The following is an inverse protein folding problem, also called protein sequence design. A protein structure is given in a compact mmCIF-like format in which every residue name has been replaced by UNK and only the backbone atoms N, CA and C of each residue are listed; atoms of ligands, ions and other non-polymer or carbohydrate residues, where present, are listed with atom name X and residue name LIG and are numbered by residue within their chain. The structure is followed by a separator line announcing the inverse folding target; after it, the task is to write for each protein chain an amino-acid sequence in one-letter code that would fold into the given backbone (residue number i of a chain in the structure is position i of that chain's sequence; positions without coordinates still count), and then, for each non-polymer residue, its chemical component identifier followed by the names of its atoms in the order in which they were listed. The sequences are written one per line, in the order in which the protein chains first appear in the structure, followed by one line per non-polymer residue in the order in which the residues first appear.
data_IF_247078126903
#
_entry.id   IF_247078126903
#
_cell.length_a   1.000
_cell.length_b   1.000
_cell.length_c   1.000
_cell.angle_alpha   90.00
_cell.angle_beta   90.00
_cell.angle_gamma   90.00
#
_symmetry.space_group_name_H-M   'P 1'
#
loop_
_entity.id
_entity.type
_entity.pdbx_description
1 polymer ?
#
# COMPACT_ATOMS: atom_id res chain seq x y z
N UNK A 1 64.63 19.65 2.51
CA UNK A 1 66.11 19.01 2.91
C UNK A 1 65.89 17.09 2.89
N UNK A 2 66.50 16.50 2.12
CA UNK A 2 67.61 15.54 2.20
C UNK A 2 67.37 14.77 3.33
N UNK A 3 67.23 13.54 3.21
CA UNK A 3 68.12 12.90 2.20
C UNK A 3 67.48 11.15 2.63
N UNK A 4 67.08 9.48 1.93
CA UNK A 4 68.47 8.67 1.38
C UNK A 4 68.80 7.79 2.59
N UNK A 5 68.68 6.64 2.20
CA UNK A 5 69.67 5.68 1.89
C UNK A 5 68.74 4.01 2.10
N UNK A 6 68.60 3.45 0.85
CA UNK A 6 69.73 2.08 0.12
C UNK A 6 69.62 0.97 1.16
N UNK A 7 69.69 -0.64 0.63
CA UNK A 7 69.42 -1.26 -0.64
C UNK A 7 68.75 -2.31 -0.39
N UNK A 8 68.28 -2.88 -1.75
CA UNK A 8 68.55 -3.83 -2.55
C UNK A 8 69.24 -5.17 -2.48
N UNK A 9 68.73 -5.93 -2.86
CA UNK A 9 68.89 -7.42 -3.57
C UNK A 9 68.07 -8.43 -3.79
N UNK A 10 67.44 -8.67 -4.81
CA UNK A 10 67.92 -9.43 -6.03
C UNK A 10 67.92 -11.06 -5.81
N UNK A 11 67.16 -11.65 -6.21
CA UNK A 11 67.10 -12.05 -7.97
C UNK A 11 65.95 -13.93 -7.57
N UNK A 12 65.69 -14.68 -8.68
CA UNK A 12 65.53 -14.51 -10.24
C UNK A 12 64.51 -15.42 -10.71
N UNK A 13 64.20 -14.66 -11.74
CA UNK A 13 63.13 -15.63 -13.18
C UNK A 13 63.84 -16.33 -13.97
N UNK A 14 63.22 -17.48 -14.05
CA UNK A 14 62.84 -18.10 -15.32
C UNK A 14 61.69 -19.15 -15.48
N UNK A 15 61.08 -18.90 -16.21
CA UNK A 15 60.12 -19.41 -17.77
C UNK A 15 61.00 -21.02 -18.39
N UNK A 16 59.82 -21.54 -18.39
CA UNK A 16 59.17 -21.55 -19.49
C UNK A 16 58.06 -23.10 -20.07
N UNK A 17 56.99 -22.60 -20.83
CA UNK A 17 56.07 -23.32 -21.37
C UNK A 17 55.56 -23.82 -22.06
N UNK A 18 54.63 -25.49 -22.36
CA UNK A 18 53.67 -26.08 -23.54
C UNK A 18 52.53 -26.28 -22.84
N UNK A 19 52.14 -25.72 -23.98
CA UNK A 19 50.65 -26.56 -24.59
C UNK A 19 49.72 -27.85 -24.26
N UNK A 20 48.32 -27.42 -24.14
CA UNK A 20 47.15 -27.77 -24.87
C UNK A 20 46.68 -29.14 -25.55
N UNK A 21 45.16 -29.57 -24.91
CA UNK A 21 44.13 -29.98 -26.00
C UNK A 21 44.00 -31.32 -25.62
N UNK A 22 42.77 -31.69 -25.40
CA UNK A 22 41.37 -32.57 -25.83
C UNK A 22 41.32 -34.18 -25.57
N UNK A 23 40.03 -34.41 -24.67
CA UNK A 23 39.26 -35.76 -25.56
C UNK A 23 39.11 -37.42 -25.11
N UNK A 24 37.69 -37.66 -25.12
CA UNK A 24 38.04 -39.17 -25.71
C UNK A 24 36.81 -39.86 -24.32
N UNK A 25 35.36 -40.44 -24.75
CA UNK A 25 34.42 -41.29 -24.21
C UNK A 25 34.68 -42.63 -24.57
N UNK A 26 34.59 -43.40 -23.80
CA UNK A 26 34.21 -44.36 -24.21
C UNK A 26 32.79 -45.21 -23.67
N UNK A 27 31.98 -45.80 -23.78
CA UNK A 27 30.94 -47.24 -23.63
C UNK A 27 30.97 -47.97 -22.74
N UNK A 28 30.18 -48.39 -21.92
CA UNK A 28 29.93 -50.07 -22.13
C UNK A 28 28.52 -50.54 -21.47
N UNK A 29 27.77 -51.35 -21.73
CA UNK A 29 26.35 -52.08 -21.27
C UNK A 29 26.67 -53.11 -20.49
N UNK A 30 25.43 -53.81 -19.76
CA UNK A 30 24.89 -55.26 -19.84
C UNK A 30 24.03 -55.00 -17.80
N UNK A 31 23.00 -56.16 -18.56
CA UNK A 31 22.17 -56.93 -18.04
C UNK A 31 22.12 -56.73 -16.24
N UNK A 32 21.35 -57.15 -16.12
CA UNK A 32 19.99 -58.61 -15.77
C UNK A 32 19.48 -58.58 -14.12
N UNK A 33 18.27 -58.72 -14.09
CA UNK A 33 18.11 -59.29 -12.96
C UNK A 33 18.32 -59.44 -11.44
N UNK A 34 17.53 -59.16 -10.75
CA UNK A 34 16.99 -60.01 -9.41
C UNK A 34 16.36 -59.01 -8.26
N UNK A 35 15.07 -59.44 -7.66
CA UNK A 35 14.18 -59.12 -6.65
C UNK A 35 15.16 -59.27 -5.56
N UNK A 36 14.99 -58.30 -4.60
CA UNK A 36 15.38 -58.63 -3.15
C UNK A 36 14.81 -57.53 -2.27
N UNK A 37 13.55 -58.44 -1.36
CA UNK A 37 13.15 -58.04 0.03
C UNK A 37 13.55 -57.25 1.00
N UNK A 38 13.33 -56.12 1.53
CA UNK A 38 13.20 -55.83 2.91
C UNK A 38 12.96 -54.32 2.70
N UNK A 39 12.40 -53.90 3.82
CA UNK A 39 11.99 -52.24 4.29
C UNK A 39 10.26 -52.34 3.83
N UNK A 40 9.47 -53.22 4.05
CA UNK A 40 8.29 -52.20 4.99
C UNK A 40 8.69 -51.69 6.08
N UNK A 41 9.12 -50.30 6.11
CA UNK A 41 8.94 -49.26 7.14
C UNK A 41 9.52 -47.98 6.56
N UNK A 42 8.87 -47.14 5.96
CA UNK A 42 8.80 -46.15 5.91
C UNK A 42 7.55 -45.23 5.24
N UNK A 43 6.50 -45.51 5.98
CA UNK A 43 5.40 -44.80 6.17
C UNK A 43 5.19 -43.62 7.13
N UNK A 44 5.91 -43.05 7.76
CA UNK A 44 5.78 -42.09 8.64
C UNK A 44 7.13 -40.67 8.41
N UNK A 45 6.86 -39.77 8.38
CA UNK A 45 7.64 -38.34 8.75
C UNK A 45 8.36 -37.94 7.02
N UNK A 46 7.00 -37.10 6.25
CA UNK A 46 7.47 -36.18 5.53
C UNK A 46 6.75 -34.89 6.01
N UNK A 47 6.56 -34.42 7.22
CA UNK A 47 6.49 -32.91 7.67
C UNK A 47 7.94 -32.17 8.67
N UNK A 48 8.49 -31.91 7.58
CA UNK A 48 9.64 -31.17 8.12
C UNK A 48 10.65 -30.63 7.17
N UNK A 49 10.29 -29.76 6.32
CA UNK A 49 11.31 -28.90 5.28
C UNK A 49 11.05 -27.78 4.37
N UNK A 50 10.40 -27.30 5.54
CA UNK A 50 10.43 -25.19 5.04
C UNK A 50 11.73 -25.17 5.90
N UNK A 51 12.74 -25.68 5.51
CA UNK A 51 14.36 -24.61 5.95
C UNK A 51 14.63 -23.42 5.34
N UNK A 52 14.13 -22.26 6.39
CA UNK A 52 14.87 -20.99 6.34
C UNK A 52 16.01 -20.43 5.15
N UNK A 53 14.63 -19.47 4.48
CA UNK A 53 15.36 -18.51 3.84
C UNK A 53 16.28 -17.16 4.20
N UNK A 54 17.22 -17.37 4.31
CA UNK A 54 18.09 -16.26 5.14
C UNK A 54 17.77 -14.85 4.65
N UNK A 55 17.08 -14.04 5.53
CA UNK A 55 17.43 -12.66 5.54
C UNK A 55 17.98 -12.21 6.36
N UNK A 56 19.21 -12.96 6.69
CA UNK A 56 20.30 -12.62 7.94
C UNK A 56 21.58 -12.21 7.32
N UNK A 57 21.44 -10.69 6.92
CA UNK A 57 22.21 -9.70 7.18
C UNK A 57 22.84 -8.96 8.14
N UNK A 58 24.44 -9.75 8.55
CA UNK A 58 24.66 -9.51 9.96
C UNK A 58 25.18 -8.32 9.82
N UNK A 59 24.68 -7.46 10.83
CA UNK A 59 25.66 -6.12 11.64
C UNK A 59 25.98 -6.38 13.29
N UNK A 60 27.16 -6.18 13.92
CA UNK A 60 26.93 -6.50 14.75
C UNK A 60 26.66 -5.45 16.20
N UNK A 61 25.47 -5.64 16.35
CA UNK A 61 25.14 -5.48 17.89
C UNK A 61 23.97 -5.22 18.13
N UNK A 62 23.33 -5.92 19.02
CA UNK A 62 21.78 -6.76 19.25
C UNK A 62 21.05 -5.77 19.69
N UNK A 63 20.01 -5.26 18.53
CA UNK A 63 18.25 -5.74 19.57
C UNK A 63 17.58 -5.84 17.69
N UNK A 64 17.07 -6.89 17.84
CA UNK A 64 15.84 -7.09 16.78
C UNK A 64 14.86 -7.11 16.80
N UNK A 65 13.84 -6.06 16.26
CA UNK A 65 12.92 -5.83 16.50
C UNK A 65 12.42 -6.75 15.23
N UNK A 66 11.44 -7.90 15.20
CA UNK A 66 10.46 -8.63 14.59
C UNK A 66 9.44 -8.04 14.68
N UNK A 67 8.57 -6.71 13.93
CA UNK A 67 7.32 -6.68 14.06
C UNK A 67 6.24 -8.16 13.74
N UNK A 68 5.91 -8.66 14.94
CA UNK A 68 5.28 -9.10 15.19
C UNK A 68 4.08 -9.26 14.15
N UNK A 69 2.96 -8.26 13.95
CA UNK A 69 2.20 -8.32 13.30
C UNK A 69 2.45 -8.33 11.50
N UNK A 70 3.89 -8.01 10.90
CA UNK A 70 4.16 -8.43 9.57
C UNK A 70 4.77 -10.12 9.39
N UNK A 71 5.09 -10.56 10.48
CA UNK A 71 5.59 -11.95 10.76
C UNK A 71 4.06 -13.07 10.64
N UNK A 72 3.04 -12.24 11.40
CA UNK A 72 1.85 -12.84 11.85
C UNK A 72 1.23 -12.54 10.11
N UNK A 73 1.20 -11.62 9.85
CA UNK A 73 0.57 -11.59 8.32
C UNK A 73 0.77 -12.01 7.18
N UNK A 74 2.10 -12.59 7.39
CA UNK A 74 3.13 -13.53 6.47
C UNK A 74 2.31 -15.18 6.49
N UNK A 75 2.09 -15.39 7.49
CA UNK A 75 1.73 -16.64 7.95
C UNK A 75 0.53 -16.86 7.62
N UNK A 76 -0.69 -15.78 8.48
CA UNK A 76 -1.85 -15.97 8.03
C UNK A 76 -2.24 -15.87 6.38
N UNK A 77 -1.29 -15.33 5.40
CA UNK A 77 -1.47 -14.96 4.06
C UNK A 77 -0.90 -16.51 3.69
N UNK A 78 0.13 -17.25 4.01
CA UNK A 78 0.50 -18.49 3.66
C UNK A 78 -0.53 -19.41 3.72
N UNK A 79 -1.11 -19.62 4.97
CA UNK A 79 -2.63 -19.96 5.62
C UNK A 79 -3.63 -20.14 4.14
N UNK A 80 -3.71 -18.96 3.86
CA UNK A 80 -5.24 -18.70 3.02
C UNK A 80 -4.67 -18.71 1.92
N UNK A 81 -3.30 -19.19 1.14
CA UNK A 81 -3.10 -19.24 -0.05
C UNK A 81 -2.96 -21.08 -0.41
N UNK A 82 -3.02 -21.59 1.13
CA UNK A 82 -3.43 -22.98 1.10
C UNK A 82 -4.84 -23.21 0.91
N UNK A 83 -5.37 -22.57 1.37
CA UNK A 83 -6.99 -22.67 1.62
C UNK A 83 -7.52 -22.60 0.20
N UNK A 84 -6.94 -21.93 -0.73
CA UNK A 84 -7.24 -21.13 -1.99
C UNK A 84 -7.22 -22.08 -3.01
N UNK A 85 -5.83 -22.77 -3.00
CA UNK A 85 -5.49 -23.92 -3.21
C UNK A 85 -6.13 -25.23 -3.54
N UNK A 86 -6.49 -25.25 -2.05
CA UNK A 86 -7.20 -26.73 -2.13
C UNK A 86 -8.99 -26.11 -2.70
N UNK A 87 -9.37 -25.32 -2.59
CA UNK A 87 -10.74 -24.84 -3.73
C UNK A 87 -10.17 -24.86 -5.07
N UNK A 88 -9.77 -24.20 -5.50
CA UNK A 88 -8.82 -24.37 -7.28
C UNK A 88 -8.69 -25.66 -7.20
N UNK A 89 -8.30 -26.96 -6.60
CA UNK A 89 -8.20 -28.41 -6.89
C UNK A 89 -9.25 -29.20 -6.91
N UNK A 90 -10.29 -27.93 -6.25
CA UNK A 90 -11.60 -29.02 -6.00
C UNK A 90 -12.64 -28.35 -7.30
N UNK A 91 -12.22 -27.78 -8.32
CA UNK A 91 -12.87 -27.68 -9.31
C UNK A 91 -13.19 -25.76 -9.29
N UNK A 92 -12.82 -25.20 -8.18
CA UNK A 92 -13.15 -23.54 -8.05
C UNK A 92 -14.52 -23.32 -7.82
N UNK A 93 -14.40 -22.05 -7.58
CA UNK A 93 -15.73 -21.85 -7.36
C UNK A 93 -17.01 -22.08 -8.45
N UNK A 94 -18.59 -22.23 -7.74
CA UNK A 94 -18.92 -22.07 -8.59
C UNK A 94 -20.01 -20.75 -8.98
N UNK A 95 -20.01 -20.33 -10.00
CA UNK A 95 -20.67 -18.94 -10.35
C UNK A 95 -22.33 -18.96 -10.07
N UNK A 96 -22.05 -17.99 -9.37
CA UNK A 96 -23.52 -17.19 -8.75
C UNK A 96 -24.40 -16.31 -10.21
N UNK A 97 -25.31 -17.07 -11.00
CA UNK A 97 -26.28 -16.07 -11.68
C UNK A 97 -27.28 -16.25 -11.09
N UNK A 98 -27.61 -14.61 -10.89
CA UNK A 98 -28.72 -14.23 -10.94
C UNK A 98 -29.32 -12.60 -11.36
N UNK A 99 -30.23 -12.03 -11.53
CA UNK A 99 -31.08 -11.12 -12.47
C UNK A 99 -31.74 -10.27 -10.82
N UNK A 100 -32.02 -11.36 -9.79
CA UNK A 100 -32.56 -10.57 -9.01
C UNK A 100 -31.91 -10.07 -7.59
N UNK A 101 -32.35 -8.97 -7.43
CA UNK A 101 -31.61 -8.35 -5.87
C UNK A 101 -31.83 -9.48 -4.94
N UNK A 102 -30.48 -10.25 -3.81
CA UNK A 102 -30.45 -10.74 -3.08
C UNK A 102 -30.52 -10.22 -1.77
N UNK A 103 -31.72 -10.50 -1.09
CA UNK A 103 -31.73 -9.31 0.38
C UNK A 103 -32.65 -10.00 1.41
N UNK A 104 -33.24 -9.19 2.51
CA UNK A 104 -33.54 -10.36 3.87
C UNK A 104 -35.11 -10.21 3.43
N UNK A 105 -35.03 -11.58 3.49
CA UNK A 105 -36.79 -12.36 3.29
C UNK A 105 -36.30 -13.28 1.81
N UNK A 106 -35.53 -12.63 0.70
CA UNK A 106 -35.05 -13.10 -0.10
C UNK A 106 -35.17 -15.02 -0.15
N UNK A 107 -35.81 -16.04 -1.14
CA UNK A 107 -35.78 -16.89 -1.20
C UNK A 107 -35.52 -17.95 -2.59
N UNK A 108 -34.33 -18.44 -2.44
CA UNK A 108 -34.28 -18.55 -4.00
C UNK A 108 -32.76 -20.04 -4.14
N UNK A 109 -32.70 -20.54 -5.14
CA UNK A 109 -31.52 -21.47 -5.33
C UNK A 109 -30.20 -20.34 -5.54
N UNK A 110 -30.51 -19.09 -5.61
CA UNK A 110 -29.21 -17.98 -5.41
C UNK A 110 -29.63 -17.87 -4.34
N UNK A 111 -29.63 -17.92 -3.39
CA UNK A 111 -29.07 -17.56 -1.76
C UNK A 111 -28.56 -18.86 -1.34
N UNK A 112 -29.18 -19.91 -1.78
CA UNK A 112 -28.30 -21.72 -1.39
C UNK A 112 -27.16 -21.04 -1.40
N UNK A 113 -26.89 -20.86 -2.64
CA UNK A 113 -25.49 -20.47 -3.58
C UNK A 113 -24.54 -19.83 -3.33
N UNK A 114 -25.28 -18.49 -2.40
CA UNK A 114 -24.64 -17.28 -2.21
C UNK A 114 -24.34 -18.04 -0.78
N UNK A 115 -24.92 -18.42 0.58
CA UNK A 115 -24.83 -18.90 1.74
C UNK A 115 -23.58 -20.13 1.79
N UNK A 116 -23.56 -21.01 0.23
CA UNK A 116 -22.38 -22.07 -0.07
C UNK A 116 -20.98 -20.79 -0.04
N UNK A 117 -20.94 -20.05 -0.91
CA UNK A 117 -19.92 -19.15 -1.01
C UNK A 117 -19.32 -18.62 -0.20
N UNK A 118 -20.37 -17.92 0.75
CA UNK A 118 -20.03 -17.20 2.29
C UNK A 118 -19.31 -18.23 3.36
N UNK A 119 -19.55 -19.50 3.20
CA UNK A 119 -19.05 -20.42 4.05
C UNK A 119 -17.74 -20.86 3.30
N UNK A 120 -17.17 -20.87 2.11
CA UNK A 120 -16.42 -21.76 1.48
C UNK A 120 -15.10 -20.09 1.99
N UNK A 121 -15.89 -19.34 1.97
CA UNK A 121 -14.73 -17.95 1.83
C UNK A 121 -14.65 -17.10 3.46
N UNK A 122 -15.22 -18.04 4.52
CA UNK A 122 -15.36 -17.86 6.06
C UNK A 122 -15.61 -16.64 6.15
N UNK A 123 -16.81 -16.22 5.59
CA UNK A 123 -18.25 -14.96 6.01
C UNK A 123 -18.93 -15.82 6.66
N UNK A 124 -19.43 -16.93 6.79
CA UNK A 124 -20.23 -18.16 7.59
C UNK A 124 -19.44 -18.79 8.07
N UNK A 125 -19.63 -18.96 9.57
CA UNK A 125 -18.97 -20.29 10.34
C UNK A 125 -19.52 -21.34 10.07
N UNK A 126 -20.60 -21.63 9.35
CA UNK A 126 -21.55 -23.39 9.15
C UNK A 126 -22.27 -23.01 7.14
N UNK A 127 -22.14 -23.66 6.82
CA UNK A 127 -23.32 -23.58 5.44
C UNK A 127 -24.99 -23.91 6.34
N UNK A 128 -25.35 -23.18 6.60
CA UNK A 128 -26.36 -22.57 7.08
C UNK A 128 -27.90 -23.63 6.19
N UNK A 129 -27.24 -23.41 5.05
CA UNK A 129 -28.13 -23.98 3.46
C UNK A 129 -27.97 -25.35 3.22
N UNK A 130 -28.64 -26.23 3.98
CA UNK A 130 -28.23 -27.52 3.23
C UNK A 130 -29.47 -27.96 2.65
N UNK A 131 -30.70 -27.30 1.77
CA UNK A 131 -31.85 -27.32 0.88
C UNK A 131 -31.34 -26.78 -0.19
N UNK A 132 -32.57 -27.38 -1.57
CA UNK A 132 -32.16 -27.04 -2.39
C UNK A 132 -32.25 -25.29 -2.96
N UNK A 133 -33.10 -24.73 -1.81
CA UNK A 133 -33.82 -23.61 -1.41
C UNK A 133 -33.72 -23.16 -0.45
N UNK A 134 -32.75 -21.96 -0.13
CA UNK A 134 -32.88 -21.22 1.27
C UNK A 134 -32.96 -20.18 1.54
N UNK A 135 -33.74 -19.29 2.47
CA UNK A 135 -34.49 -18.11 2.91
C UNK A 135 -33.03 -16.72 3.41
N UNK A 136 -32.66 -16.07 2.63
CA UNK A 136 -31.88 -14.92 3.05
C UNK A 136 -32.29 -13.94 4.18
N UNK A 137 -31.45 -15.11 5.58
CA UNK A 137 -32.14 -14.51 6.89
C UNK A 137 -30.68 -13.09 7.32
N UNK A 138 -30.91 -12.63 8.60
CA UNK A 138 -30.18 -11.77 9.21
C UNK A 138 -28.68 -12.57 9.59
N UNK A 139 -28.57 -13.42 9.28
CA UNK A 139 -27.24 -14.48 9.39
C UNK A 139 -26.74 -14.43 8.16
N UNK A 140 -27.09 -14.30 6.76
CA UNK A 140 -26.36 -14.02 5.67
C UNK A 140 -26.46 -12.77 5.32
N UNK A 141 -27.41 -11.57 6.09
CA UNK A 141 -27.35 -10.34 5.03
C UNK A 141 -25.74 -10.23 6.11
N UNK A 142 -25.57 -10.41 7.71
CA UNK A 142 -23.91 -10.76 8.40
C UNK A 142 -23.13 -10.56 7.33
N UNK A 143 -23.08 -11.70 6.90
CA UNK A 143 -21.90 -12.33 6.35
C UNK A 143 -22.15 -12.04 5.09
N UNK A 144 -23.22 -11.34 4.72
CA UNK A 144 -22.67 -10.68 3.25
C UNK A 144 -22.14 -9.29 3.35
N UNK A 145 -22.72 -8.20 4.56
CA UNK A 145 -22.40 -6.89 5.11
C UNK A 145 -20.34 -7.28 5.19
N UNK A 146 -20.43 -8.39 5.81
CA UNK A 146 -19.15 -8.67 6.18
C UNK A 146 -17.56 -8.91 4.84
N UNK A 147 -18.54 -10.10 3.77
CA UNK A 147 -18.06 -10.15 2.47
C UNK A 147 -17.82 -8.51 1.77
N UNK A 148 -18.70 -7.85 2.02
CA UNK A 148 -18.78 -6.38 1.52
C UNK A 148 -17.52 -5.50 1.56
N UNK A 149 -17.35 -5.78 3.00
CA UNK A 149 -15.97 -4.49 3.82
C UNK A 149 -14.66 -5.27 3.42
N UNK A 150 -14.81 -6.91 3.73
CA UNK A 150 -13.38 -7.20 3.20
C UNK A 150 -13.29 -7.06 1.08
N UNK A 151 -14.58 -6.81 0.98
CA UNK A 151 -14.20 -6.42 -0.84
C UNK A 151 -13.89 -4.91 -1.63
N UNK A 152 -14.08 -3.81 -0.14
CA UNK A 152 -13.93 -3.00 -0.35
C UNK A 152 -15.18 -1.84 -0.98
N UNK A 153 -16.15 -2.70 -0.55
CA UNK A 153 -17.67 -2.60 -1.48
C UNK A 153 -18.65 -1.62 -0.08
N UNK A 154 -19.16 -0.84 -1.08
CA UNK A 154 -20.35 -0.23 -0.16
C UNK A 154 -21.38 -1.44 1.06
N UNK A 155 -21.30 -1.30 2.79
CA UNK A 155 -21.82 -2.42 3.29
C UNK A 155 -23.38 -1.92 3.13
N UNK A 156 -23.74 -2.88 2.52
CA UNK A 156 -25.71 -2.74 2.99
C UNK A 156 -26.35 -3.35 2.58
N UNK A 157 -25.58 -5.35 3.04
CA UNK A 157 -25.98 -6.40 3.11
C UNK A 157 -26.83 -6.57 1.72
N UNK A 158 -26.92 -6.42 1.02
CA UNK A 158 -27.56 -6.47 -0.09
C UNK A 158 -26.30 -6.81 -1.45
N UNK A 159 -27.24 -8.35 -1.70
CA UNK A 159 -26.06 -8.62 -3.48
C UNK A 159 -26.74 -8.21 -4.26
N UNK A 160 -26.15 -6.91 -4.84
CA UNK A 160 -26.20 -6.23 -5.61
C UNK A 160 -25.46 -6.68 -7.23
N UNK A 161 -25.56 -6.13 -8.66
CA UNK A 161 -24.46 -6.12 -9.87
C UNK A 161 -23.06 -6.11 -8.97
N UNK A 162 -22.96 -5.40 -8.05
CA UNK A 162 -20.96 -5.38 -8.02
C UNK A 162 -20.61 -6.20 -6.51
N UNK A 163 -21.76 -6.42 -6.04
CA UNK A 163 -21.32 -7.80 -5.24
C UNK A 163 -21.34 -8.68 -5.49
N UNK A 164 -22.42 -9.26 -6.40
CA UNK A 164 -21.99 -10.13 -7.11
C UNK A 164 -20.69 -10.57 -8.19
N UNK A 165 -20.88 -9.69 -8.88
CA UNK A 165 -18.85 -9.29 -9.65
C UNK A 165 -18.28 -9.61 -8.66
N UNK A 166 -17.63 -8.99 -7.54
CA UNK A 166 -16.95 -9.97 -6.08
C UNK A 166 -16.86 -11.19 -6.39
N UNK A 167 -18.37 -11.40 -6.03
CA UNK A 167 -18.36 -12.93 -5.99
C UNK A 167 -18.14 -13.70 -6.66
N UNK A 168 -18.60 -13.44 -8.25
CA UNK A 168 -18.17 -13.88 -9.39
C UNK A 168 -16.78 -14.25 -9.75
N UNK A 169 -15.91 -13.41 -9.05
CA UNK A 169 -14.50 -13.36 -9.14
C UNK A 169 -13.77 -14.94 -9.13
N UNK A 170 -12.89 -15.82 -10.20
CA UNK A 170 -12.70 -17.34 -10.19
C UNK A 170 -11.44 -17.70 -9.30
N UNK A 171 -11.83 -18.73 -7.95
CA UNK A 171 -11.16 -18.91 -7.11
C UNK A 171 -9.09 -19.00 -7.81
N UNK A 172 -9.03 -19.23 -8.83
CA UNK A 172 -7.88 -19.26 -9.44
C UNK A 172 -7.10 -17.68 -9.83
N UNK A 173 -8.32 -16.73 -9.88
CA UNK A 173 -7.51 -14.97 -9.90
C UNK A 173 -7.60 -14.60 -8.58
N UNK A 174 -8.32 -15.10 -7.36
CA UNK A 174 -8.68 -14.61 -5.89
C UNK A 174 -6.65 -15.46 -5.62
N UNK A 175 -6.86 -16.88 -5.89
CA UNK A 175 -5.20 -17.21 -5.65
C UNK A 175 -4.13 -16.43 -6.30
N UNK A 176 -4.87 -16.26 -7.50
CA UNK A 176 -2.97 -15.53 -7.91
C UNK A 176 -2.92 -14.10 -7.37
N UNK A 177 -4.00 -13.68 -7.10
CA UNK A 177 -3.91 -12.04 -6.32
C UNK A 177 -3.48 -12.58 -5.35
N UNK A 178 -3.61 -13.41 -4.32
CA UNK A 178 -3.02 -13.66 -3.11
C UNK A 178 -1.81 -14.25 -2.87
N UNK A 179 -1.31 -14.80 -4.20
CA UNK A 179 0.10 -14.89 -3.89
C UNK A 179 0.97 -13.49 -4.59
N UNK A 180 0.91 -12.90 -5.37
CA UNK A 180 1.39 -11.34 -5.91
C UNK A 180 1.86 -10.81 -4.31
N UNK A 181 0.33 -10.61 -3.82
CA UNK A 181 0.08 -9.80 -2.59
C UNK A 181 1.05 -10.63 -1.68
N UNK A 182 1.41 -11.67 -1.29
CA UNK A 182 2.29 -12.87 -0.36
C UNK A 182 3.79 -11.86 -0.68
N UNK A 183 3.89 -12.15 -1.93
CA UNK A 183 5.33 -11.60 -2.30
C UNK A 183 5.51 -10.01 -1.54
N UNK A 184 4.69 -8.86 -2.05
CA UNK A 184 4.60 -7.80 -1.66
C UNK A 184 4.63 -7.52 0.07
N UNK A 185 4.05 -8.44 0.73
CA UNK A 185 4.29 -8.42 2.14
C UNK A 185 5.22 -8.89 2.34
N UNK A 186 6.38 -9.78 2.51
CA UNK A 186 7.20 -10.55 2.68
C UNK A 186 8.43 -9.24 2.18
N UNK A 187 8.22 -8.69 1.26
CA UNK A 187 9.42 -7.69 0.78
C UNK A 187 8.90 -6.02 1.38
N UNK A 188 8.16 -6.24 2.62
CA UNK A 188 7.87 -4.85 3.29
C UNK A 188 8.68 -4.18 3.89
N UNK A 189 9.39 -3.52 3.32
CA UNK A 189 10.46 -2.77 4.12
C UNK A 189 10.29 -2.03 5.54
N UNK A 190 9.09 -2.31 5.84
CA UNK A 190 8.65 -1.19 7.78
C UNK A 190 8.91 -2.18 8.21
N UNK A 191 8.80 -3.67 8.31
CA UNK A 191 9.03 -4.86 8.65
C UNK A 191 10.27 -5.30 9.73
N UNK A 192 10.90 -3.99 9.73
CA UNK A 192 12.29 -3.77 11.03
C UNK A 192 11.66 -2.72 11.79
N UNK A 193 10.79 -1.74 11.25
CA UNK A 193 11.20 -0.93 12.09
C UNK A 193 9.67 -0.64 13.34
N UNK A 194 10.83 -0.07 14.29
CA UNK A 194 9.83 -0.47 15.67
C UNK A 194 8.19 0.57 16.31
N UNK A 195 8.40 1.15 15.26
CA UNK A 195 7.44 2.47 14.65
C UNK A 195 7.26 2.78 13.61
N UNK A 196 6.04 2.84 13.12
CA UNK A 196 6.29 3.56 11.64
C UNK A 196 4.76 3.73 11.00
N UNK A 197 4.60 4.82 9.91
CA UNK A 197 3.13 4.81 9.33
C UNK A 197 3.19 3.77 7.85
N UNK A 198 2.05 3.34 7.92
CA UNK A 198 2.34 2.91 6.37
C UNK A 198 0.63 3.00 5.57
N UNK A 199 0.43 3.41 4.41
CA UNK A 199 -0.40 3.86 3.72
C UNK A 199 -0.79 3.03 2.60
N UNK A 200 -2.25 1.81 2.98
CA UNK A 200 -2.41 0.70 1.89
C UNK A 200 -3.22 1.48 0.76
N UNK A 201 -2.20 1.77 -0.56
CA UNK A 201 -3.10 2.59 -1.74
C UNK A 201 -4.84 2.02 -2.10
N UNK A 202 -4.72 0.65 -2.53
CA UNK A 202 -5.96 0.08 -2.81
C UNK A 202 -6.58 -0.05 -1.45
N UNK A 203 -6.32 -0.07 -0.04
CA UNK A 203 -7.35 0.32 0.59
C UNK A 203 -8.22 1.21 1.08
N UNK A 204 -7.59 2.16 0.93
CA UNK A 204 -7.50 3.81 1.01
C UNK A 204 -7.34 4.19 3.06
N UNK A 205 -7.00 3.38 3.32
CA UNK A 205 -6.47 3.46 5.02
C UNK A 205 -4.74 3.92 5.23
N UNK A 206 -4.44 4.52 5.95
CA UNK A 206 -3.47 5.55 6.80
C UNK A 206 -3.08 4.31 7.91
N UNK A 207 -2.08 3.55 8.34
CA UNK A 207 -2.25 3.29 10.07
C UNK A 207 -0.82 3.51 10.34
N UNK A 208 -0.72 3.93 11.75
CA UNK A 208 0.66 4.07 12.62
C UNK A 208 0.49 2.85 13.72
N UNK A 209 2.00 2.34 13.41
CA UNK A 209 2.00 0.54 13.93
C UNK A 209 3.27 1.32 14.75
N UNK A 210 2.98 0.74 16.60
CA UNK A 210 3.94 0.60 17.07
C UNK A 210 4.45 -0.43 17.79
N UNK A 211 5.70 -1.13 17.57
CA UNK A 211 5.95 -2.53 18.55
C UNK A 211 4.49 -3.30 17.87
N UNK A 212 4.71 -3.52 16.73
CA UNK A 212 3.77 -4.52 16.34
C UNK A 212 2.06 -4.17 16.14
N UNK A 213 1.89 -3.11 16.78
CA UNK A 213 0.40 -3.13 17.31
C UNK A 213 0.06 -1.54 16.79
N UNK A 214 -0.99 -1.51 15.69
CA UNK A 214 -1.76 -0.85 15.36
C UNK A 214 -2.28 0.09 16.15
N UNK A 215 -1.69 1.30 16.30
CA UNK A 215 -2.17 2.10 17.43
C UNK A 215 -2.99 3.52 16.99
N UNK A 216 -3.15 3.68 15.63
CA UNK A 216 -4.17 4.70 15.20
C UNK A 216 -4.47 4.01 13.46
N UNK A 217 -6.07 4.20 12.66
CA UNK A 217 -6.21 4.22 11.78
C UNK A 217 -6.90 5.04 11.63
N UNK A 218 -6.54 5.54 10.45
CA UNK A 218 -7.75 6.63 9.27
C UNK A 218 -7.88 6.21 7.85
N UNK A 219 -8.87 6.49 7.38
CA UNK A 219 -9.58 6.60 5.98
C UNK A 219 -8.84 7.65 5.22
N UNK A 220 -8.03 7.29 4.31
CA UNK A 220 -7.73 8.14 3.91
C UNK A 220 -8.21 8.19 2.13
N UNK A 221 -7.48 9.35 1.43
CA UNK A 221 -8.19 9.88 -0.16
C UNK A 221 -6.66 9.71 -0.74
N UNK A 222 -6.68 8.92 -1.82
CA UNK A 222 -5.32 8.68 -2.78
C UNK A 222 -5.74 9.37 -4.18
N UNK A 223 -4.70 9.17 -5.04
CA UNK A 223 -4.67 9.62 -6.02
C UNK A 223 -5.72 8.82 -7.45
N UNK A 224 -6.65 9.62 -8.53
CA UNK A 224 -6.90 9.01 -9.03
C UNK A 224 -6.16 8.42 -10.46
N UNK A 225 -6.69 7.51 -11.36
CA UNK A 225 -5.58 6.48 -11.58
C UNK A 225 -4.67 7.08 -13.18
N UNK A 226 -5.44 8.20 -13.27
CA UNK A 226 -4.53 9.42 -14.07
C UNK A 226 -3.28 10.27 -13.49
N UNK A 227 -3.08 9.96 -12.14
CA UNK A 227 -2.43 11.15 -11.28
C UNK A 227 -2.66 9.56 -9.92
N UNK A 228 -1.24 8.57 -10.17
CA UNK A 228 -1.52 7.84 -9.33
C UNK A 228 -0.56 8.15 -8.48
N UNK A 229 -1.00 7.53 -6.91
CA UNK A 229 0.03 7.54 -5.78
C UNK A 229 0.98 6.47 -5.72
N UNK A 230 2.25 7.21 -5.80
CA UNK A 230 3.20 5.82 -6.57
C UNK A 230 3.26 4.90 -4.84
N UNK A 231 3.96 4.22 -5.07
CA UNK A 231 4.08 3.15 -4.01
C UNK A 231 5.41 3.21 -3.46
N UNK A 232 5.97 3.85 -2.69
CA UNK A 232 7.88 3.58 -2.26
C UNK A 232 7.54 4.15 -0.66
N UNK A 233 8.92 3.90 -0.28
CA UNK A 233 9.46 3.86 1.69
C UNK A 233 9.99 5.83 1.76
N UNK A 234 9.89 6.42 3.00
CA UNK A 234 10.57 7.51 3.54
C UNK A 234 9.63 8.18 4.23
N UNK A 235 10.68 8.97 5.10
CA UNK A 235 10.76 9.77 6.65
C UNK A 235 9.89 10.57 6.35
N UNK A 236 8.95 10.36 7.64
CA UNK A 236 7.82 12.17 8.18
C UNK A 236 9.00 12.98 9.04
N UNK A 237 9.81 13.51 8.22
CA UNK A 237 10.89 14.92 8.91
C UNK A 237 9.87 16.21 9.58
N UNK A 238 8.30 16.48 9.30
CA UNK A 238 7.79 17.46 10.35
C UNK A 238 6.39 17.46 9.58
N UNK A 239 6.28 18.21 10.31
CA UNK A 239 4.32 18.39 10.05
C UNK A 239 3.99 19.98 10.29
N UNK A 240 3.37 20.38 9.45
CA UNK A 240 3.21 22.22 9.44
C UNK A 240 1.31 22.07 9.27
N UNK A 241 0.92 22.97 10.58
CA UNK A 241 0.09 22.97 11.04
C UNK A 241 -0.25 24.76 10.14
N UNK A 242 -1.80 25.01 10.36
CA UNK A 242 -2.54 25.40 8.95
C UNK A 242 -1.67 26.04 7.62
N UNK A 243 -1.38 25.37 6.90
CA UNK A 243 -0.29 24.88 6.02
C UNK A 243 -0.70 26.24 5.22
N UNK A 244 0.23 26.71 4.07
CA UNK A 244 0.06 27.20 3.11
C UNK A 244 0.15 26.36 2.07
N UNK A 245 -0.81 26.76 0.82
CA UNK A 245 -1.11 25.77 -0.11
C UNK A 245 0.45 26.55 -1.78
N UNK A 246 1.20 26.12 -1.57
CA UNK A 246 1.64 26.61 -2.67
C UNK A 246 0.78 25.79 -3.75
N UNK A 247 0.49 27.31 -5.29
CA UNK A 247 -0.65 26.10 -6.22
C UNK A 247 0.73 25.45 -6.88
N UNK A 248 0.56 24.75 -7.49
CA UNK A 248 1.46 24.11 -8.82
C UNK A 248 1.10 25.23 -10.09
N UNK A 249 2.01 25.58 -10.66
CA UNK A 249 2.55 25.90 -11.90
C UNK A 249 1.48 25.84 -13.17
N UNK A 250 1.14 24.63 -13.45
CA UNK A 250 0.12 23.81 -14.00
C UNK A 250 -1.56 24.83 -13.32
N UNK A 251 -1.80 24.59 -12.33
CA UNK A 251 -2.83 25.00 -11.78
C UNK A 251 -3.31 26.52 -11.82
N UNK A 252 -1.95 26.81 -11.42
CA UNK A 252 -1.77 28.89 -11.57
C UNK A 252 -2.20 28.78 -12.86
N UNK A 253 -1.47 28.59 -13.84
CA UNK A 253 -1.59 28.74 -15.49
C UNK A 253 -2.47 28.68 -15.90
N UNK A 254 -3.07 27.28 -15.71
CA UNK A 254 -4.53 26.38 -16.65
C UNK A 254 -5.79 26.86 -15.57
N UNK A 255 -6.17 27.20 -14.52
CA UNK A 255 -7.13 27.13 -13.83
C UNK A 255 -7.36 28.03 -13.23
N UNK A 256 -6.47 28.86 -12.52
CA UNK A 256 -6.53 30.10 -11.87
C UNK A 256 -6.36 31.46 -12.95
N UNK A 257 -5.25 31.51 -13.34
CA UNK A 257 -5.12 32.92 -14.15
C UNK A 257 -6.54 33.34 -15.55
N UNK A 258 -6.95 31.95 -15.78
CA UNK A 258 -8.44 33.01 -16.74
C UNK A 258 -9.56 33.21 -15.66
N UNK A 259 -9.44 33.00 -14.09
CA UNK A 259 -10.22 33.48 -13.53
C UNK A 259 -10.24 34.68 -13.14
N UNK A 260 -8.72 34.80 -12.70
CA UNK A 260 -8.57 36.47 -12.35
C UNK A 260 -8.51 37.34 -13.82
N UNK A 261 -8.28 37.10 -14.77
CA UNK A 261 -8.08 37.59 -15.99
C UNK A 261 -9.92 38.12 -16.33
N UNK A 262 -11.01 37.14 -15.52
CA UNK A 262 -12.56 37.40 -15.85
C UNK A 262 -12.81 38.46 -14.44
N UNK A 263 -12.35 37.95 -13.32
CA UNK A 263 -12.41 38.67 -12.09
C UNK A 263 -10.91 39.03 -11.30
N UNK A 264 -10.56 40.55 -11.58
CA UNK A 264 -9.14 40.87 -10.55
C UNK A 264 -9.42 40.91 -9.36
N UNK A 265 -10.77 40.52 -8.61
CA UNK A 265 -10.86 40.39 -6.80
C UNK A 265 -10.66 38.69 -6.87
N UNK A 266 -10.60 38.15 -7.70
CA UNK A 266 -10.88 36.64 -7.57
C UNK A 266 -9.80 35.82 -6.35
N UNK A 267 -8.20 36.75 -6.75
CA UNK A 267 -7.13 36.31 -5.98
C UNK A 267 -7.18 36.75 -4.12
N UNK A 268 -8.00 38.46 -3.82
CA UNK A 268 -8.24 38.47 -2.66
C UNK A 268 -9.47 37.85 -2.15
N UNK A 269 -10.56 37.17 -3.11
CA UNK A 269 -11.87 36.51 -2.45
C UNK A 269 -11.95 34.98 -2.04
N UNK A 270 -9.87 34.58 -2.64
CA UNK A 270 -9.65 32.89 -2.38
C UNK A 270 -8.55 33.22 -1.59
N UNK A 271 -8.23 33.81 -0.99
CA UNK A 271 -6.97 34.36 0.19
C UNK A 271 -5.73 33.53 -0.27
N UNK A 272 -5.41 34.29 -1.76
CA UNK A 272 -4.30 33.89 -2.61
C UNK A 272 -3.37 34.82 -2.66
N UNK A 273 -2.66 35.22 -2.65
CA UNK A 273 -1.26 36.04 -2.92
C UNK A 273 -0.29 35.68 -3.87
N UNK A 274 0.11 36.56 -4.48
CA UNK A 274 1.36 36.50 -5.94
C UNK A 274 2.74 36.74 -5.14
N UNK A 275 3.56 35.81 -4.71
CA UNK A 275 4.74 36.05 -4.50
C UNK A 275 5.74 35.97 -5.65
N UNK A 276 7.00 36.66 -5.73
CA UNK A 276 8.19 36.57 -6.93
C UNK A 276 9.03 35.26 -6.75
N UNK A 277 9.07 34.59 -5.13
CA UNK A 277 10.02 33.42 -5.46
C UNK A 277 9.23 32.39 -4.64
N UNK A 278 9.62 31.07 -4.98
CA UNK A 278 9.00 30.18 -4.36
C UNK A 278 9.25 29.58 -2.73
N UNK A 279 10.08 30.21 -2.07
CA UNK A 279 10.92 30.65 -1.01
C UNK A 279 10.22 31.65 0.36
N UNK A 280 10.78 31.47 1.41
CA UNK A 280 10.17 32.10 2.59
C UNK A 280 9.77 33.66 2.32
N UNK A 281 10.16 34.52 1.26
CA UNK A 281 9.97 36.12 1.31
C UNK A 281 8.62 36.13 0.86
N UNK A 282 8.12 36.67 1.75
CA UNK A 282 7.07 37.57 2.25
C UNK A 282 6.81 38.89 1.13
N UNK A 283 7.93 38.67 -0.17
CA UNK A 283 7.54 39.77 -1.24
C UNK A 283 6.15 39.37 -1.98
N UNK A 284 5.10 40.10 -1.34
CA UNK A 284 3.83 40.19 -2.49
C UNK A 284 4.06 40.41 -3.99
N UNK A 285 4.08 40.65 -5.08
CA UNK A 285 3.27 40.74 -5.84
C UNK A 285 2.13 41.84 -6.35
N UNK A 286 1.77 42.44 -6.48
CA UNK A 286 0.63 43.42 -6.87
C UNK A 286 0.02 42.64 -8.11
N UNK A 287 -1.43 41.91 -7.72
CA UNK A 287 -1.94 41.12 -9.51
C UNK A 287 -2.25 42.07 -9.99
N UNK A 288 -2.17 43.25 -9.95
CA UNK A 288 -2.39 44.52 -11.24
C UNK A 288 -1.76 44.90 -12.22
N UNK A 289 -0.36 44.49 -11.47
CA UNK A 289 0.96 44.58 -12.30
C UNK A 289 1.00 43.09 -13.33
N UNK A 290 0.13 41.90 -13.50
CA UNK A 290 0.40 41.12 -14.25
C UNK A 290 -0.43 41.22 -15.31
N UNK A 291 -0.12 40.89 -16.45
CA UNK A 291 -1.29 40.75 -17.07
C UNK A 291 -1.33 39.29 -17.61
N UNK A 292 -2.64 39.39 -16.74
CA UNK A 292 -3.22 37.80 -16.80
C UNK A 292 -3.92 37.50 -18.01
N UNK A 293 -4.42 38.07 -19.03
CA UNK A 293 -4.75 37.06 -20.27
C UNK A 293 -4.06 36.75 -21.12
N UNK A 294 -2.58 36.93 -21.30
CA UNK A 294 -1.20 37.09 -21.65
C UNK A 294 -0.87 35.59 -21.27
N UNK A 295 -1.09 35.16 -19.88
CA UNK A 295 -0.37 34.04 -19.29
C UNK A 295 -0.64 32.71 -19.76
N UNK A 296 0.41 31.92 -20.21
CA UNK A 296 0.10 31.11 -21.34
C UNK A 296 0.45 29.53 -20.26
N UNK A 297 0.10 28.50 -20.70
CA UNK A 297 0.42 27.16 -19.82
C UNK A 297 1.78 27.21 -19.49
N UNK A 298 1.77 26.80 -18.12
CA UNK A 298 3.33 26.34 -17.73
C UNK A 298 4.25 28.04 -17.65
N UNK A 299 3.95 28.66 -18.51
CA UNK A 299 4.65 29.81 -18.49
C UNK A 299 4.05 31.01 -17.52
N UNK A 300 4.97 31.12 -16.12
CA UNK A 300 4.72 32.17 -15.04
C UNK A 300 5.35 32.09 -14.02
N UNK A 301 6.35 33.66 -14.04
CA UNK A 301 7.23 33.88 -13.71
C UNK A 301 7.54 33.94 -12.04
N UNK A 302 6.04 33.90 -11.58
CA UNK A 302 5.68 34.19 -9.91
C UNK A 302 5.15 32.50 -9.31
N UNK A 303 4.55 33.18 -8.07
CA UNK A 303 4.46 31.69 -7.57
C UNK A 303 2.14 32.16 -6.83
N UNK A 304 1.51 31.45 -6.87
CA UNK A 304 0.73 31.76 -6.07
C UNK A 304 0.88 30.83 -4.83
N UNK A 305 0.08 31.27 -3.86
CA UNK A 305 -0.06 31.02 -2.87
C UNK A 305 -1.02 31.19 -2.41
N UNK A 306 -1.72 30.52 -1.53
CA UNK A 306 -3.13 30.28 -1.04
C UNK A 306 -2.68 30.20 0.35
N UNK A 307 -3.11 31.49 1.31
CA UNK A 307 -3.03 31.39 2.85
C UNK A 307 -3.39 30.13 3.59
N UNK A 308 -3.63 30.22 4.35
CA UNK A 308 -4.24 28.85 5.76
C UNK A 308 -5.55 29.66 5.64
N UNK A 309 -7.02 28.66 6.24
CA UNK A 309 -7.92 29.06 6.53
C UNK A 309 -9.25 28.02 5.97
N UNK A 310 -10.04 27.77 6.27
CA UNK A 310 -10.94 26.68 6.15
C UNK A 310 -11.10 25.96 4.52
N UNK A 311 -10.72 27.13 3.75
CA UNK A 311 -11.22 26.72 2.06
C UNK A 311 -10.00 26.34 1.21
N UNK A 312 -8.84 26.03 2.45
CA UNK A 312 -7.47 26.12 1.65
C UNK A 312 -7.70 24.67 1.59
N UNK A 313 -6.70 23.58 0.37
CA UNK A 313 -7.27 22.12 -0.33
C UNK A 313 -6.34 21.52 0.64
N UNK A 314 -5.39 22.26 1.46
CA UNK A 314 -4.46 21.25 2.06
C UNK A 314 -5.04 21.21 3.27
N UNK A 315 -6.15 21.92 3.51
CA UNK A 315 -6.63 21.81 5.31
C UNK A 315 -5.91 22.40 6.42
N UNK A 316 -5.88 21.68 7.67
CA UNK A 316 -5.48 22.36 8.46
C UNK A 316 -4.08 21.80 9.13
N UNK A 317 -3.78 21.30 8.35
CA UNK A 317 -2.15 20.02 8.29
C UNK A 317 -1.97 19.29 7.36
N UNK A 318 -0.36 19.24 7.17
CA UNK A 318 0.50 18.54 6.22
C UNK A 318 1.31 17.85 6.78
N UNK A 319 1.89 16.80 6.39
CA UNK A 319 2.73 15.92 7.21
C UNK A 319 3.82 15.69 5.55
N UNK A 320 5.34 16.12 6.03
CA UNK A 320 6.19 16.21 4.91
C UNK A 320 7.50 14.89 4.68
N UNK A 321 7.38 14.61 3.84
CA UNK A 321 8.70 13.32 4.02
C UNK A 321 9.19 13.73 2.18
N UNK A 322 10.60 13.94 1.98
CA UNK A 322 11.19 14.39 0.99
C UNK A 322 11.43 13.26 -0.48
N UNK A 323 10.47 13.10 -1.10
CA UNK A 323 10.16 12.39 -2.51
C UNK A 323 10.51 13.26 -3.26
N UNK A 324 10.89 12.90 -4.43
CA UNK A 324 10.96 13.18 -5.74
C UNK A 324 9.36 13.69 -6.64
N UNK A 325 8.38 13.01 -6.50
CA UNK A 325 6.96 13.02 -6.78
C UNK A 325 6.31 14.27 -5.74
N UNK A 326 6.63 14.97 -5.05
CA UNK A 326 6.17 15.98 -3.94
C UNK A 326 5.22 15.27 -3.36
N UNK A 327 4.77 14.15 -2.92
CA UNK A 327 3.96 13.46 -2.32
C UNK A 327 3.73 13.85 -0.92
N UNK A 328 2.51 14.38 -0.66
CA UNK A 328 2.69 14.16 1.00
C UNK A 328 1.41 14.00 2.02
N UNK A 329 0.94 13.65 3.26
CA UNK A 329 -0.37 13.14 3.64
C UNK A 329 -0.48 14.69 4.05
N UNK A 330 -1.76 14.78 3.86
CA UNK A 330 -2.66 16.14 4.27
C UNK A 330 -4.05 15.84 4.83
N UNK A 331 -3.98 17.66 5.20
CA UNK A 331 -5.67 17.51 5.43
C UNK A 331 -6.33 17.95 4.30
N UNK A 332 -7.90 18.31 4.25
CA UNK A 332 -9.19 18.59 3.13
C UNK A 332 -10.33 18.99 4.13
N UNK A 333 -10.73 20.27 3.27
CA UNK A 333 -11.85 20.41 3.37
C UNK A 333 -13.29 19.32 3.41
N UNK A 334 -12.71 19.15 2.27
CA UNK A 334 -13.90 18.03 1.38
C UNK A 334 -13.94 16.52 2.28
N UNK A 335 -14.04 16.57 3.89
CA UNK A 335 -14.43 15.87 4.87
C UNK A 335 -15.29 14.96 4.61
N UNK A 336 -16.59 15.16 3.44
CA UNK A 336 -17.98 14.19 3.20
C UNK A 336 -17.09 12.98 2.01
N UNK A 337 -15.87 13.55 1.47
CA UNK A 337 -15.49 12.48 0.37
C UNK A 337 -14.83 11.24 1.30
N UNK A 338 -14.53 11.10 2.54
CA UNK A 338 -14.16 9.66 3.10
C UNK A 338 -15.24 8.98 3.04
N UNK A 339 -16.64 9.52 3.16
CA UNK A 339 -17.87 8.46 3.28
C UNK A 339 -18.17 7.24 1.71
N UNK A 340 -17.22 7.72 0.47
CA UNK A 340 -17.00 6.82 -0.38
C UNK A 340 -16.36 6.01 -0.55
N UNK A 341 -17.19 4.66 -0.89
CA UNK A 341 -16.41 3.56 -0.72
C UNK A 341 -15.18 3.51 -1.99
N UNK A 342 -15.48 4.35 -2.73
CA UNK A 342 -14.00 4.08 -3.77
C UNK A 342 -13.15 5.72 -3.66
N UNK A 343 -11.83 5.85 -3.27
CA UNK A 343 -11.06 7.09 -2.65
C UNK A 343 -10.07 7.15 -3.40
N UNK A 344 -9.83 6.79 -4.87
CA UNK A 344 -8.72 7.55 -5.57
C UNK A 344 -9.54 9.12 -6.19
N UNK A 345 -9.36 9.79 -5.53
CA UNK A 345 -9.97 11.00 -6.35
C UNK A 345 -9.34 12.26 -6.24
N UNK A 346 -7.88 11.86 -5.62
CA UNK A 346 -6.93 13.09 -5.49
C UNK A 346 -5.89 13.60 -7.48
N UNK A 347 -4.90 14.10 -6.81
CA UNK A 347 -4.01 14.12 -7.70
C UNK A 347 -2.49 14.07 -7.09
N UNK A 348 -2.58 12.58 -6.85
CA UNK A 348 -1.41 12.00 -6.98
C UNK A 348 -1.63 12.33 -4.57
N UNK A 349 -1.24 13.63 -4.04
CA UNK A 349 -1.29 13.33 -2.62
C UNK A 349 -2.26 12.64 -1.69
N UNK A 350 -1.95 12.40 -0.52
CA UNK A 350 -3.12 11.91 0.58
C UNK A 350 -3.52 12.27 1.61
N UNK A 351 -4.72 12.79 1.43
CA UNK A 351 -5.39 13.25 1.90
C UNK A 351 -6.52 12.11 3.35
N UNK A 352 -5.95 12.36 4.90
CA UNK A 352 -6.78 11.74 5.29
C UNK A 352 -7.90 12.46 6.45
N UNK A 353 -8.69 11.52 6.93
CA UNK A 353 -9.66 12.27 7.41
C UNK A 353 -9.50 12.81 8.79
N UNK A 354 -8.96 12.72 9.73
CA UNK A 354 -8.71 12.84 10.93
C UNK A 354 -7.14 13.33 11.36
N UNK A 355 -6.62 14.44 10.73
CA UNK A 355 -5.39 14.75 10.42
C UNK A 355 -4.41 14.77 11.44
N UNK A 356 -5.29 15.33 12.41
CA UNK A 356 -4.28 15.83 14.08
C UNK A 356 -4.03 14.78 14.61
N UNK A 357 -4.94 13.69 14.44
CA UNK A 357 -4.87 12.05 15.06
C UNK A 357 -3.32 11.80 14.78
N UNK A 358 -2.86 11.72 13.75
CA UNK A 358 -1.66 11.40 13.49
C UNK A 358 -0.85 12.24 14.31
N UNK A 359 -0.84 13.69 14.54
CA UNK A 359 0.25 14.16 14.74
C UNK A 359 0.23 13.90 16.76
N UNK A 360 -0.70 13.92 16.80
CA UNK A 360 -0.82 13.29 18.67
C UNK A 360 -0.19 12.40 18.71
N UNK A 361 -0.60 11.55 17.88
CA UNK A 361 0.24 10.20 18.43
C UNK A 361 1.21 10.13 18.46
N UNK A 362 1.94 10.68 17.20
CA UNK A 362 3.70 10.86 16.80
C UNK A 362 4.33 11.44 18.00
N UNK A 363 3.19 12.86 18.63
CA UNK A 363 4.37 13.89 19.34
C UNK A 363 3.76 13.15 20.95
N UNK A 364 2.69 12.29 21.04
CA UNK A 364 2.84 11.67 22.50
C UNK A 364 3.80 10.54 22.73
N UNK A 365 4.29 10.04 21.48
CA UNK A 365 5.21 9.13 21.40
C UNK A 365 6.84 9.08 22.06
N UNK A 366 7.21 10.76 20.93
CA UNK A 366 8.53 11.21 21.29
C UNK A 366 8.25 12.09 22.77
N UNK A 367 7.28 12.03 23.74
CA UNK A 367 7.20 12.67 25.39
C UNK A 367 7.52 14.00 25.51
N UNK A 368 7.01 14.51 24.35
CA UNK A 368 6.95 15.88 24.11
C UNK A 368 5.84 16.51 24.68
N UNK A 369 4.69 16.54 26.10
CA UNK A 369 3.64 16.89 25.91
C UNK A 369 3.48 18.35 25.65
N UNK A 370 4.57 19.12 26.34
CA UNK A 370 4.99 20.60 25.77
C UNK A 370 4.52 20.98 24.12
N UNK A 371 4.59 20.44 23.26
CA UNK A 371 4.50 20.12 21.52
C UNK A 371 3.35 20.22 21.88
N UNK A 372 2.35 19.24 22.47
CA UNK A 372 0.95 18.78 22.08
C UNK A 372 0.33 19.97 21.88
N UNK A 373 0.34 20.80 23.49
CA UNK A 373 -0.24 22.11 23.96
C UNK A 373 0.19 23.54 22.84
N UNK A 374 1.52 23.25 21.96
CA UNK A 374 1.79 23.87 21.20
C UNK A 374 1.17 23.72 19.65
N UNK A 375 0.92 22.47 19.51
CA UNK A 375 0.06 22.01 18.06
C UNK A 375 -1.41 22.74 18.69
N UNK A 376 -2.06 22.31 19.65
CA UNK A 376 -4.05 22.46 19.61
C UNK A 376 -3.23 23.98 19.95
N UNK A 377 -2.50 25.02 20.34
CA UNK A 377 -2.93 26.59 20.20
C UNK A 377 -2.56 26.57 18.36
N UNK A 378 -1.78 26.21 18.41
CA UNK A 378 -1.54 26.72 16.72
C UNK A 378 -3.03 26.22 15.64
N UNK A 379 -3.00 24.95 15.89
CA UNK A 379 -4.74 25.07 15.47
C UNK A 379 -5.52 26.55 15.41
N UNK A 380 -5.78 26.47 16.58
CA UNK A 380 -6.51 27.64 17.10
C UNK A 380 -5.86 29.10 16.56
N UNK A 381 -5.26 29.28 15.71
CA UNK A 381 -4.54 30.45 14.84
C UNK A 381 -4.58 30.50 13.57
N UNK A 382 -4.85 31.28 12.67
CA UNK A 382 -4.38 31.13 11.13
C UNK A 382 -3.31 31.50 11.15
N UNK A 383 -2.43 31.23 11.94
CA UNK A 383 -0.87 31.36 11.83
C UNK A 383 0.01 29.77 11.38
N UNK A 384 0.96 30.08 10.25
CA UNK A 384 1.57 28.37 9.78
C UNK A 384 2.52 28.33 11.11
N UNK A 385 2.54 26.75 11.25
CA UNK A 385 3.48 27.05 11.82
C UNK A 385 3.90 25.03 11.61
N UNK A 386 5.68 25.21 11.70
CA UNK A 386 6.51 24.03 11.28
C UNK A 386 6.78 23.39 12.37
N UNK A 387 6.57 21.96 12.86
CA UNK A 387 6.99 21.41 14.09
C UNK A 387 7.91 20.39 13.36
N UNK A 388 9.13 20.47 14.11
CA UNK A 388 10.31 19.07 13.23
C UNK A 388 10.35 18.20 14.14
N UNK A 389 9.98 16.83 13.94
CA UNK A 389 9.98 15.66 14.75
C UNK A 389 11.87 15.55 14.78
N UNK A 390 12.11 14.89 16.07
CA UNK A 390 13.48 14.99 16.55
C UNK A 390 13.72 13.83 15.80
N UNK A 391 13.27 12.79 15.84
CA UNK A 391 13.45 11.32 15.18
C UNK A 391 12.40 10.97 14.09
N UNK A 392 13.07 11.29 12.71
CA UNK A 392 12.00 10.70 11.80
C UNK A 392 11.11 9.80 11.40
N UNK A 393 9.78 9.93 10.95
CA UNK A 393 9.17 8.77 11.29
C UNK A 393 8.30 7.67 9.86
N UNK A 394 9.42 6.94 9.57
CA UNK A 394 9.22 5.83 8.66
C UNK A 394 7.78 6.01 8.33
N UNK A 395 7.71 6.09 6.55
CA UNK A 395 6.02 5.92 6.08
C UNK A 395 6.39 4.79 4.81
N UNK A 396 5.52 4.25 4.55
CA UNK A 396 6.27 3.05 3.62
C UNK A 396 4.34 3.00 3.05
N UNK A 397 4.25 3.91 1.66
CA UNK A 397 3.49 3.78 0.98
C UNK A 397 3.26 2.57 0.02
N UNK A 398 2.04 1.69 0.38
CA UNK A 398 2.11 0.21 -0.39
C UNK A 398 1.10 -0.17 -1.09
N UNK A 399 0.87 -0.97 -1.44
CA UNK A 399 -0.07 -1.93 -2.51
C UNK A 399 -0.42 -2.64 -2.60
N UNK A 400 -0.99 -3.10 -1.59
CA UNK A 400 -1.61 -4.41 -1.57
C UNK A 400 -3.20 -4.61 -1.45
N UNK A 401 -3.35 -5.17 -2.37
CA UNK A 401 -4.85 -5.69 -3.45
C UNK A 401 -5.25 -7.19 -2.50
N UNK A 402 -4.41 -7.39 -1.75
CA UNK A 402 -4.75 -8.49 -1.02
C UNK A 402 -4.09 -9.26 0.23
N UNK A 403 -5.00 -9.42 1.78
CA UNK A 403 -4.08 -9.69 2.52
C UNK A 403 -4.90 -10.37 3.82
N UNK A 404 -4.41 -11.16 4.84
CA UNK A 404 -4.88 -11.72 5.89
C UNK A 404 -5.10 -11.13 7.22
N UNK A 405 -6.32 -10.60 7.32
CA UNK A 405 -6.59 -9.66 9.05
C UNK A 405 -5.93 -11.20 10.23
N UNK A 406 -6.85 -10.30 11.19
CA UNK A 406 -6.43 -10.89 12.82
C UNK A 406 -7.49 -11.94 13.26
N UNK A 407 -8.93 -11.86 12.12
CA UNK A 407 -10.16 -12.83 12.28
C UNK A 407 -9.20 -14.03 10.77
N UNK A 408 -8.59 -13.97 10.58
CA UNK A 408 -7.79 -14.71 9.40
C UNK A 408 -8.83 -14.81 8.56
N UNK A 409 -9.32 -13.62 8.36
CA UNK A 409 -10.71 -13.46 6.93
C UNK A 409 -9.36 -12.86 6.12
N UNK A 410 -9.73 -13.20 4.76
CA UNK A 410 -9.37 -12.48 3.56
C UNK A 410 -9.46 -11.39 3.23
N UNK A 411 -8.76 -10.51 3.16
CA UNK A 411 -9.36 -8.83 2.30
C UNK A 411 -8.85 -8.93 1.12
N UNK A 412 -9.85 -8.38 0.26
CA UNK A 412 -9.23 -7.99 -1.58
C UNK A 412 -9.64 -6.75 -1.34
N UNK A 413 -8.74 -6.39 -2.54
CA UNK A 413 -8.98 -4.92 -3.06
C UNK A 413 -9.27 -4.72 -4.67
N UNK A 414 -10.09 -3.92 -5.09
CA UNK A 414 -9.68 -3.14 -6.74
C UNK A 414 -8.26 -3.15 -7.42
N UNK A 415 -7.98 -3.37 -7.80
CA UNK A 415 -6.31 -2.54 -8.72
C UNK A 415 -6.74 -1.64 -9.36
N UNK A 416 -6.65 -0.70 -8.79
CA UNK A 416 -7.48 0.84 -8.96
C UNK A 416 -6.55 1.52 -10.26
N UNK A 417 -5.03 0.51 -10.51
CA UNK A 417 -4.13 1.28 -10.69
C UNK A 417 -3.34 0.56 -11.73
N UNK A 418 -3.80 -0.58 -11.84
CA UNK A 418 -3.54 -2.13 -12.79
C UNK A 418 -2.46 -2.82 -12.72
N UNK A 419 -1.95 -2.62 -10.95
CA UNK A 419 -0.20 -2.97 -11.05
C UNK A 419 -0.50 -4.35 -10.77
N UNK A 420 -1.41 -5.02 -10.64
CA UNK A 420 -1.56 -6.36 -10.38
C UNK A 420 -1.81 -7.67 -11.78
N UNK A 421 -2.39 -6.58 -13.05
CA UNK A 421 -2.57 -6.73 -14.12
C UNK A 421 -1.31 -6.41 -15.00
N UNK A 422 -0.58 -5.93 -14.87
CA UNK A 422 0.69 -5.38 -14.79
C UNK A 422 1.91 -6.59 -15.09
N UNK A 423 1.95 -6.77 -13.47
CA UNK A 423 2.61 -7.60 -12.82
C UNK A 423 2.61 -9.37 -13.09
N UNK A 424 1.17 -9.89 -13.48
CA UNK A 424 0.59 -10.87 -14.06
C UNK A 424 0.59 -11.53 -15.02
N UNK A 425 0.41 -10.17 -16.40
CA UNK A 425 1.19 -10.49 -17.19
C UNK A 425 2.46 -10.68 -17.73
N UNK A 426 3.36 -10.37 -17.26
CA UNK A 426 4.33 -10.17 -16.65
C UNK A 426 5.14 -11.66 -16.32
N UNK A 427 4.40 -12.22 -16.05
CA UNK A 427 4.62 -13.33 -15.26
C UNK A 427 3.83 -14.64 -15.41
N UNK A 428 3.28 -14.70 -16.73
CA UNK A 428 2.71 -15.92 -17.64
C UNK A 428 3.50 -16.85 -17.72
N UNK A 429 5.09 -16.73 -17.96
CA UNK A 429 6.32 -17.28 -17.73
C UNK A 429 6.15 -18.02 -16.69
N UNK A 430 5.98 -19.51 -15.80
CA UNK A 430 5.47 -19.71 -15.14
C UNK A 430 6.79 -19.61 -13.89
N UNK A 431 7.80 -18.71 -14.02
CA UNK A 431 9.00 -19.16 -13.48
C UNK A 431 9.33 -18.56 -11.80
N UNK A 432 8.56 -17.45 -12.32
CA UNK A 432 8.56 -16.56 -11.01
C UNK A 432 7.76 -16.65 -10.43
N UNK A 433 6.40 -17.00 -9.60
CA UNK A 433 6.05 -17.82 -8.82
C UNK A 433 6.84 -19.18 -7.85
N UNK A 434 6.87 -19.82 -9.19
CA UNK A 434 7.98 -21.47 -8.90
C UNK A 434 9.37 -20.84 -7.96
N UNK A 435 10.03 -19.70 -8.36
CA UNK A 435 10.74 -19.34 -7.62
C UNK A 435 11.13 -18.55 -6.54
N UNK A 436 9.55 -17.92 -6.50
CA UNK A 436 9.30 -16.90 -4.96
C UNK A 436 8.89 -18.33 -4.12
N UNK A 437 8.50 -19.52 -4.23
CA UNK A 437 7.95 -20.65 -3.38
C UNK A 437 9.20 -21.56 -2.83
N UNK A 438 10.46 -21.47 -4.23
CA UNK A 438 11.57 -22.28 -3.64
C UNK A 438 12.36 -21.79 -2.97
#
# INVERSE_FOLDING_TARGET
MKGLFSKALSTKVKHITLHATLAGCVSAMLTGQALGSADLESVALASSSLTTYNSQQQLQNGDYYFDQNAAQLIARTEKAINWYTEIVNSGGFTPLYTNELLELGSTSKAVSQLALRLYQERDLTSNVCDTAMCTFDKTIEQAVQQFQRRHGLKVDGRVGKRTLAKLNVPAKKKLAKLKLNFYRITNFAGSSDSQYVYVNIPEYTLRYVKAGEVKLQNNVIVGKPSWETPAFSDEIEKFVVNPEWRIPTSIATKEIAPKVAKDPQYLAKNNIEVRKNSYLDSKTVNPSNIDWQAIKPYQFDHFLVKRAGDENPLGEVKYLFPNPEAIYVHDTPAKQRFNQAQRALSHGCIRVEEPFSLAREIIKHQGEERTLKQVDKARDTDTTQTFYLNEPLPIHLVYWTAWVDEDMLVNFRDDIYQHDAKALLKNEDQSVIAALIK
#
